data_IF_986346128952
#
_entry.id   IF_986346128952
#
_cell.length_a   1.000
_cell.length_b   1.000
_cell.length_c   1.000
_cell.angle_alpha   90.00
_cell.angle_beta   90.00
_cell.angle_gamma   90.00
#
_symmetry.space_group_name_H-M   'P 1'
#
loop_
_entity.id
_entity.type
_entity.pdbx_description
1 polymer ?
#
# COMPACT_ATOMS: atom_id res chain seq x y z
N UNK A 1 51.12 -11.36 -13.19
CA UNK A 1 50.97 -9.90 -12.64
C UNK A 1 49.44 -9.77 -13.40
N UNK A 2 48.67 -9.65 -13.27
CA UNK A 2 48.01 -9.26 -11.98
C UNK A 2 46.43 -10.13 -11.71
N UNK A 3 46.48 -11.29 -11.01
CA UNK A 3 45.41 -12.24 -10.47
C UNK A 3 44.90 -11.55 -8.97
N UNK A 4 44.67 -10.47 -9.15
CA UNK A 4 43.86 -9.80 -7.51
C UNK A 4 42.67 -10.41 -7.77
N UNK A 5 42.12 -11.72 -7.31
CA UNK A 5 41.02 -12.70 -6.52
C UNK A 5 40.97 -10.98 -5.64
N UNK A 6 39.66 -10.59 -6.57
CA UNK A 6 38.95 -10.38 -5.05
C UNK A 6 38.42 -10.61 -4.03
N UNK A 7 38.80 -10.85 -2.97
CA UNK A 7 39.04 -11.27 -1.66
C UNK A 7 37.27 -11.43 -1.56
N UNK A 8 36.00 -12.63 -2.00
CA UNK A 8 34.86 -12.89 -1.14
C UNK A 8 35.01 -12.31 -0.09
N UNK A 9 34.36 -11.23 0.25
CA UNK A 9 34.13 -10.97 1.49
C UNK A 9 33.15 -11.69 1.84
N UNK A 10 33.16 -13.00 2.63
CA UNK A 10 32.33 -13.81 3.24
C UNK A 10 30.96 -12.49 4.20
N UNK A 11 30.14 -12.16 3.21
CA UNK A 11 29.02 -11.00 3.95
C UNK A 11 28.73 -12.35 4.66
N UNK A 12 27.99 -11.85 6.44
CA UNK A 12 27.29 -12.57 6.83
C UNK A 12 25.79 -12.56 6.94
N UNK A 13 25.16 -13.82 6.55
CA UNK A 13 23.56 -13.91 5.93
C UNK A 13 22.79 -12.95 6.86
N UNK A 14 21.91 -12.37 6.13
CA UNK A 14 21.10 -11.60 6.91
C UNK A 14 19.49 -12.83 7.39
N UNK A 15 19.93 -12.04 9.09
CA UNK A 15 19.02 -13.50 9.93
C UNK A 15 17.48 -12.60 10.75
N UNK A 16 17.53 -11.17 9.95
CA UNK A 16 16.30 -10.49 11.09
C UNK A 16 15.53 -9.68 9.61
N UNK A 17 14.44 -9.48 9.57
CA UNK A 17 13.68 -8.68 8.94
C UNK A 17 12.56 -7.69 9.54
N UNK A 18 12.68 -6.31 9.43
CA UNK A 18 12.36 -5.89 9.78
C UNK A 18 11.44 -4.79 8.76
N UNK A 19 10.35 -4.60 9.18
CA UNK A 19 9.25 -4.39 8.16
C UNK A 19 8.30 -3.08 8.77
N UNK A 20 8.18 -1.76 7.70
CA UNK A 20 7.58 -0.75 8.50
C UNK A 20 6.60 -0.44 7.42
N UNK A 21 5.49 -0.13 7.68
CA UNK A 21 4.01 0.45 7.07
C UNK A 21 4.37 1.87 6.85
N UNK A 22 4.20 2.43 5.96
CA UNK A 22 4.06 3.49 5.32
C UNK A 22 2.77 4.42 6.10
N UNK A 23 1.43 4.69 5.25
CA UNK A 23 0.31 4.94 5.70
C UNK A 23 0.30 4.50 6.71
N UNK A 24 -0.15 6.06 8.23
CA UNK A 24 -0.92 6.04 9.38
C UNK A 24 0.51 4.87 10.86
N UNK A 25 1.35 4.55 9.81
CA UNK A 25 2.56 3.67 10.91
C UNK A 25 3.92 4.53 10.92
N UNK A 26 4.61 4.85 9.52
CA UNK A 26 5.91 5.51 9.16
C UNK A 26 5.68 7.17 9.40
N UNK A 27 4.51 7.52 8.82
CA UNK A 27 4.19 8.86 8.08
C UNK A 27 2.92 8.75 8.22
N UNK A 28 2.40 9.99 9.18
CA UNK A 28 0.67 10.47 9.54
C UNK A 28 0.43 10.85 8.11
N UNK A 29 -0.01 9.68 6.82
CA UNK A 29 -0.60 10.51 5.76
C UNK A 29 -1.88 10.74 6.28
N UNK A 30 -1.72 12.27 5.37
CA UNK A 30 -3.68 12.97 5.29
C UNK A 30 -5.29 11.99 5.10
N UNK A 31 -5.65 11.25 5.91
CA UNK A 31 -7.04 10.97 5.51
C UNK A 31 -8.10 12.28 4.74
N UNK A 32 -9.09 11.49 3.88
CA UNK A 32 -10.35 12.58 3.90
C UNK A 32 -10.72 13.00 5.01
N UNK A 33 -11.52 14.24 5.23
CA UNK A 33 -11.73 14.62 6.57
C UNK A 33 -13.78 14.39 6.38
N UNK A 34 -13.82 13.77 7.39
CA UNK A 34 -15.70 13.10 6.97
C UNK A 34 -16.32 14.34 7.29
N UNK A 35 -15.48 15.84 7.94
CA UNK A 35 -16.31 17.00 8.45
C UNK A 35 -16.61 17.65 6.88
N UNK A 36 -15.80 17.21 6.03
CA UNK A 36 -15.99 18.40 4.69
C UNK A 36 -16.92 17.42 3.59
N UNK A 37 -17.06 16.18 3.52
CA UNK A 37 -18.31 15.27 2.75
C UNK A 37 -19.23 14.69 3.45
N UNK A 38 -19.70 15.23 2.16
CA UNK A 38 -21.22 13.65 2.75
C UNK A 38 -20.52 12.58 3.10
N UNK A 39 -21.48 11.91 3.74
CA UNK A 39 -20.94 9.84 3.72
C UNK A 39 -20.99 9.90 2.79
N UNK A 40 -22.01 9.15 1.50
CA UNK A 40 -21.62 8.89 0.48
C UNK A 40 -20.23 9.29 -0.48
N UNK A 41 -19.93 10.74 -0.49
CA UNK A 41 -18.85 11.16 -0.94
C UNK A 41 -17.59 10.30 -0.64
N UNK A 42 -17.30 10.78 0.79
CA UNK A 42 -16.37 10.13 1.83
C UNK A 42 -16.43 8.60 1.60
N UNK A 43 -17.28 8.06 1.31
CA UNK A 43 -17.70 6.53 1.26
C UNK A 43 -16.38 5.78 -0.09
N UNK A 44 -17.04 6.59 -0.73
CA UNK A 44 -16.24 6.81 -2.66
C UNK A 44 -15.04 7.32 -2.26
N UNK A 45 -14.63 8.16 -1.79
CA UNK A 45 -13.36 8.31 -1.67
C UNK A 45 -12.60 7.81 -0.77
N UNK A 46 -12.99 6.81 0.02
CA UNK A 46 -11.84 5.57 1.03
C UNK A 46 -11.79 4.28 -0.32
N UNK A 47 -12.71 4.21 -0.94
CA UNK A 47 -12.78 2.78 -1.87
C UNK A 47 -12.07 2.60 -3.10
N UNK A 48 -11.53 1.89 -3.13
CA UNK A 48 -11.73 1.61 -5.22
C UNK A 48 -13.41 1.52 -5.71
N UNK A 49 -13.36 2.51 -6.42
CA UNK A 49 -14.72 2.64 -7.09
C UNK A 49 -14.77 2.46 -8.41
N UNK A 50 -15.76 2.30 -9.63
CA UNK A 50 -15.85 3.08 -10.54
C UNK A 50 -15.81 4.35 -10.47
N UNK A 51 -16.10 5.13 -9.56
CA UNK A 51 -15.63 6.43 -9.54
C UNK A 51 -14.40 7.31 -9.21
N UNK A 52 -13.69 6.53 -8.46
CA UNK A 52 -12.34 6.74 -7.62
C UNK A 52 -11.61 5.63 -7.53
N UNK A 53 -10.33 6.21 -7.52
CA UNK A 53 -9.59 4.79 -7.40
C UNK A 53 -8.97 4.84 -5.61
N UNK A 54 -9.66 5.10 -5.01
CA UNK A 54 -9.84 6.05 -3.58
C UNK A 54 -8.07 6.52 -3.47
N UNK A 55 -8.68 7.39 -2.23
CA UNK A 55 -7.80 8.38 -1.44
C UNK A 55 -6.07 7.95 -1.80
N UNK A 56 -6.11 7.14 -1.06
CA UNK A 56 -4.27 6.47 -0.83
C UNK A 56 -4.09 6.05 -2.40
N UNK A 57 -4.71 5.75 -3.42
CA UNK A 57 -4.13 5.57 -4.69
C UNK A 57 -4.10 6.63 -5.60
N UNK A 58 -5.06 8.08 -4.87
CA UNK A 58 -4.85 9.43 -6.21
C UNK A 58 -2.74 9.95 -5.49
N UNK A 59 -2.33 10.07 -6.36
CA UNK A 59 -1.08 10.85 -6.23
C UNK A 59 -1.08 12.04 -5.34
N UNK A 60 -2.11 12.88 -5.56
CA UNK A 60 -2.44 14.22 -4.82
C UNK A 60 -2.87 13.85 -3.05
N UNK A 61 -3.19 12.85 -2.90
CA UNK A 61 -2.85 12.60 -1.35
C UNK A 61 -1.47 12.79 -0.68
N UNK A 62 -0.58 12.74 -0.76
CA UNK A 62 0.74 12.87 -0.39
C UNK A 62 1.14 14.24 -1.12
N UNK A 63 0.51 14.90 -2.39
CA UNK A 63 0.79 16.41 -2.52
C UNK A 63 0.87 17.68 -1.63
N UNK A 64 1.64 17.76 -0.65
CA UNK A 64 1.72 18.65 -0.03
C UNK A 64 2.32 19.97 -0.13
N UNK A 65 2.29 21.37 0.22
CA UNK A 65 3.01 22.38 0.04
C UNK A 65 4.49 22.30 0.15
N UNK A 66 4.91 22.95 -0.67
CA UNK A 66 6.58 23.62 -0.55
C UNK A 66 6.87 23.80 0.22
N UNK A 67 6.14 24.49 1.51
CA UNK A 67 6.92 24.78 2.96
C UNK A 67 6.54 24.08 4.08
N UNK A 68 6.08 22.85 3.77
CA UNK A 68 5.90 21.38 4.70
C UNK A 68 6.99 20.39 3.89
N UNK A 69 7.22 20.36 2.90
CA UNK A 69 8.59 19.57 2.14
C UNK A 69 9.56 20.15 2.02
N UNK A 70 9.93 21.46 2.07
CA UNK A 70 11.16 21.97 2.73
C UNK A 70 11.84 21.89 4.20
N UNK A 71 10.26 22.15 4.98
CA UNK A 71 10.66 21.46 6.22
C UNK A 71 10.61 19.93 6.61
N UNK A 72 10.73 19.33 5.59
CA UNK A 72 11.27 17.33 5.57
C UNK A 72 9.86 16.97 6.28
N UNK A 73 8.56 17.21 5.99
CA UNK A 73 7.50 17.09 6.74
C UNK A 73 7.81 17.01 8.70
N UNK A 74 8.25 17.87 8.89
CA UNK A 74 8.47 17.99 10.56
C UNK A 74 6.66 17.70 10.85
N UNK A 75 6.74 17.00 11.95
CA UNK A 75 5.72 17.09 12.60
C UNK A 75 4.55 15.91 11.82
N UNK A 76 4.59 15.07 10.96
CA UNK A 76 4.04 14.35 9.99
C UNK A 76 4.65 12.84 10.28
N UNK A 77 6.21 13.04 10.54
CA UNK A 77 6.59 11.22 10.69
C UNK A 77 6.62 10.56 12.60
N UNK A 78 6.40 9.73 11.76
CA UNK A 78 6.33 8.73 13.45
C UNK A 78 7.39 8.83 14.26
N UNK A 79 8.15 9.47 14.60
CA UNK A 79 9.89 9.52 15.64
C UNK A 79 9.61 8.34 16.15
N UNK A 80 9.34 7.70 16.93
CA UNK A 80 9.89 6.17 17.46
C UNK A 80 9.71 5.30 16.17
N UNK A 81 8.69 5.34 15.10
CA UNK A 81 8.99 4.48 13.96
C UNK A 81 10.21 4.75 13.13
N UNK A 82 11.02 6.11 13.12
CA UNK A 82 11.46 6.86 12.66
C UNK A 82 13.24 6.46 12.96
N UNK A 83 13.14 6.24 14.50
CA UNK A 83 14.29 5.98 14.87
C UNK A 83 14.42 4.39 14.81
N UNK A 84 13.54 3.36 14.98
CA UNK A 84 13.34 1.60 14.77
C UNK A 84 13.92 1.53 13.41
N UNK A 85 13.60 2.61 12.29
CA UNK A 85 13.93 2.00 11.10
C UNK A 85 15.53 2.44 10.80
N UNK A 86 15.99 3.57 11.57
CA UNK A 86 17.46 4.23 11.99
C UNK A 86 18.53 3.24 12.44
N UNK A 87 17.97 2.30 13.55
CA UNK A 87 18.48 1.11 14.20
C UNK A 87 18.75 0.20 13.48
N UNK A 88 17.31 -0.41 12.98
CA UNK A 88 17.50 -1.20 11.60
C UNK A 88 18.10 -1.44 10.60
N UNK A 89 18.72 -0.19 10.29
CA UNK A 89 19.93 0.18 8.91
C UNK A 89 21.15 -0.15 9.65
N UNK A 90 21.56 0.12 11.28
CA UNK A 90 22.65 0.14 11.56
C UNK A 90 23.42 -1.35 11.46
N UNK A 91 22.29 -2.64 12.11
CA UNK A 91 22.20 -3.96 11.43
C UNK A 91 23.10 -4.37 10.10
N UNK A 92 24.10 -5.09 10.27
CA UNK A 92 24.40 -5.44 8.36
C UNK A 92 23.51 -6.81 8.57
N UNK A 93 23.48 -7.75 9.72
CA UNK A 93 22.27 -8.65 9.58
C UNK A 93 21.01 -8.57 9.39
N UNK A 94 19.87 -7.21 9.15
CA UNK A 94 18.91 -6.70 9.36
C UNK A 94 19.03 -6.45 8.09
N UNK A 95 17.31 -6.70 7.37
CA UNK A 95 17.13 -6.36 6.00
C UNK A 95 15.97 -5.17 6.69
N UNK A 96 15.72 -4.47 6.38
CA UNK A 96 14.83 -2.63 6.52
C UNK A 96 14.07 -3.03 5.21
N UNK A 97 12.85 -2.79 5.51
CA UNK A 97 11.65 -2.83 4.90
C UNK A 97 10.74 -1.97 4.71
N UNK A 98 10.38 -0.98 3.80
CA UNK A 98 9.07 -0.23 3.65
C UNK A 98 8.24 -0.93 2.30
N UNK A 99 7.42 -1.38 3.65
CA UNK A 99 5.91 -2.11 2.83
C UNK A 99 4.44 -1.15 3.12
N UNK A 100 4.01 -0.94 1.73
CA UNK A 100 2.46 -0.04 1.62
C UNK A 100 1.90 -0.06 0.16
N UNK A 101 0.55 -0.14 1.10
CA UNK A 101 -0.60 -0.83 -0.09
C UNK A 101 -0.37 0.62 -1.12
N UNK A 102 0.27 1.69 -1.37
CA UNK A 102 0.11 2.64 -2.23
C UNK A 102 0.73 1.73 -3.56
N UNK A 103 -0.05 2.29 -5.15
CA UNK A 103 0.67 1.93 -6.11
C UNK A 103 1.93 2.10 -6.32
N UNK A 104 2.31 1.72 -7.03
CA UNK A 104 3.72 1.73 -7.48
C UNK A 104 4.02 2.65 -8.30
N UNK A 105 2.86 3.24 -9.49
CA UNK A 105 3.11 3.91 -10.55
C UNK A 105 3.07 5.40 -9.84
N UNK A 106 2.22 5.63 -8.88
CA UNK A 106 1.36 6.34 -8.93
C UNK A 106 2.49 6.92 -7.27
N UNK A 107 3.32 6.26 -7.09
CA UNK A 107 3.75 7.13 -5.54
C UNK A 107 5.41 6.24 -5.23
N UNK A 108 6.33 5.72 -6.05
CA UNK A 108 7.28 5.08 -6.15
C UNK A 108 8.34 6.39 -6.17
N UNK A 109 8.58 7.23 -7.01
CA UNK A 109 9.03 8.59 -6.88
C UNK A 109 8.88 9.26 -5.80
N UNK A 110 7.45 9.40 -5.30
CA UNK A 110 6.88 10.47 -3.59
C UNK A 110 7.77 9.99 -2.89
N UNK A 111 7.74 8.74 -2.56
CA UNK A 111 7.68 7.70 -1.38
C UNK A 111 9.41 8.17 -0.85
N UNK A 112 10.42 7.51 -2.24
CA UNK A 112 11.51 7.54 -2.27
C UNK A 112 11.63 8.83 -1.98
N UNK A 113 11.32 9.76 -2.35
CA UNK A 113 11.83 11.47 -2.27
C UNK A 113 11.54 11.87 -0.78
N UNK A 114 10.54 11.22 -0.29
CA UNK A 114 9.93 11.64 1.35
C UNK A 114 11.00 10.65 2.21
N UNK A 115 11.25 9.86 2.06
CA UNK A 115 11.87 8.62 2.71
C UNK A 115 14.03 9.44 2.83
N UNK A 116 14.06 9.57 1.42
CA UNK A 116 15.69 10.09 1.29
C UNK A 116 15.74 11.47 1.73
N UNK A 117 14.93 12.47 1.35
CA UNK A 117 14.49 13.63 2.30
C UNK A 117 14.82 13.33 3.15
N UNK A 118 14.16 12.64 4.47
CA UNK A 118 14.33 12.34 5.64
C UNK A 118 15.44 11.67 6.41
N UNK A 119 16.27 11.04 5.18
CA UNK A 119 17.63 10.23 5.63
C UNK A 119 17.03 8.52 5.88
N UNK A 120 16.57 8.79 5.59
CA UNK A 120 15.73 7.06 5.90
C UNK A 120 16.07 6.46 4.62
N UNK A 121 17.03 5.18 4.88
CA UNK A 121 17.49 4.39 3.95
C UNK A 121 16.39 2.69 4.23
N UNK A 122 16.03 2.22 3.22
CA UNK A 122 15.49 1.40 3.02
C UNK A 122 16.36 0.00 2.10
N UNK A 123 16.47 -1.32 2.61
CA UNK A 123 16.86 -2.10 1.57
C UNK A 123 15.98 -2.86 0.24
N UNK A 124 14.74 -2.59 0.91
CA UNK A 124 13.60 -3.20 0.04
C UNK A 124 12.39 -2.08 0.40
N UNK A 125 11.97 -1.52 -0.87
CA UNK A 125 10.76 -0.52 -0.71
C UNK A 125 9.88 -1.48 -1.82
N UNK A 126 8.73 -2.27 -0.81
CA UNK A 126 7.24 -3.22 -1.36
C UNK A 126 6.25 -1.86 -1.78
N UNK A 127 6.14 -1.32 -2.68
CA UNK A 127 4.81 -0.69 -3.74
C UNK A 127 4.33 -1.89 -4.29
N UNK A 128 3.07 -1.64 -4.34
CA UNK A 128 1.89 -2.56 -4.55
C UNK A 128 2.18 -2.44 -5.81
N UNK A 129 2.06 -3.57 -6.74
CA UNK A 129 1.85 -3.44 -8.23
C UNK A 129 0.84 -2.98 -9.20
N UNK A 130 1.15 -2.44 -10.25
CA UNK A 130 -0.27 -1.89 -11.21
C UNK A 130 -0.66 -3.11 -11.44
N UNK A 131 0.27 -4.20 -12.08
CA UNK A 131 -0.49 -6.04 -12.58
C UNK A 131 0.09 -6.69 -10.94
N UNK A 132 -0.73 -8.07 -11.65
CA UNK A 132 -0.47 -9.13 -10.19
C UNK A 132 1.07 -9.68 -10.48
N UNK A 133 2.02 -8.59 -10.28
CA UNK A 133 3.60 -9.27 -10.46
C UNK A 133 4.62 -8.49 -9.53
N UNK A 134 5.05 -8.63 -8.54
CA UNK A 134 6.02 -8.01 -8.22
C UNK A 134 7.29 -8.31 -9.05
N UNK A 135 7.94 -6.65 -9.26
CA UNK A 135 9.30 -7.14 -10.18
C UNK A 135 10.11 -6.32 -9.25
N UNK A 136 10.82 -7.89 -8.95
CA UNK A 136 12.07 -7.40 -7.64
C UNK A 136 13.20 -6.29 -7.77
N UNK A 137 13.56 -6.11 -9.03
CA UNK A 137 14.27 -5.11 -9.49
C UNK A 137 13.39 -3.55 -8.97
N UNK A 138 12.26 -3.34 -8.86
CA UNK A 138 11.68 -2.19 -8.44
C UNK A 138 11.92 -2.28 -7.02
N UNK A 139 11.75 -2.84 -6.68
CA UNK A 139 11.63 -3.31 -4.62
C UNK A 139 12.83 -3.33 -4.11
N UNK A 140 13.92 -4.23 -4.84
CA UNK A 140 15.67 -4.25 -4.07
C UNK A 140 16.57 -2.63 -4.27
N UNK A 141 16.73 -2.03 -3.29
CA UNK A 141 17.62 -0.92 -3.09
C UNK A 141 19.28 -1.43 -3.48
N UNK A 142 19.81 -0.56 -4.24
CA UNK A 142 21.24 -1.10 -4.54
C UNK A 142 22.33 -1.11 -3.18
N UNK A 143 21.97 0.06 -2.22
CA UNK A 143 22.17 0.15 -1.07
C UNK A 143 22.22 -1.19 -0.03
N UNK A 144 21.46 -2.32 -0.54
CA UNK A 144 21.30 -3.72 -0.05
C UNK A 144 23.15 -4.17 -0.42
N UNK A 145 23.73 -4.14 -1.29
CA UNK A 145 24.86 -4.78 -1.95
C UNK A 145 26.01 -4.57 -0.68
N UNK A 146 26.22 -4.19 -0.28
CA UNK A 146 27.12 -3.75 0.90
C UNK A 146 26.63 -5.17 2.01
N UNK A 147 25.32 -5.58 2.11
CA UNK A 147 24.85 -6.29 3.34
C UNK A 147 24.36 -8.00 2.55
N UNK A 148 24.82 -8.31 1.06
CA UNK A 148 24.38 -9.54 0.38
C UNK A 148 25.54 -9.88 -0.76
N UNK A 149 26.08 -8.84 -0.79
CA UNK A 149 27.47 -8.86 -2.16
C UNK A 149 26.49 -8.65 -3.60
N UNK A 150 27.75 -8.31 -4.56
CA UNK A 150 26.87 -8.22 -6.02
C UNK A 150 26.27 -9.56 -6.66
N UNK A 151 26.85 -10.42 -6.36
CA UNK A 151 26.21 -11.54 -6.74
C UNK A 151 24.62 -12.02 -6.36
N UNK A 152 24.50 -12.15 -5.08
CA UNK A 152 23.25 -11.93 -4.33
C UNK A 152 22.21 -11.47 -4.85
N UNK A 153 22.49 -9.73 -4.88
CA UNK A 153 21.70 -8.82 -5.17
C UNK A 153 21.53 -8.72 -6.58
N UNK A 154 22.15 -9.42 -7.91
CA UNK A 154 21.56 -9.35 -9.57
C UNK A 154 21.18 -11.02 -9.07
N UNK A 155 21.00 -11.63 -8.21
CA UNK A 155 20.15 -13.30 -8.14
C UNK A 155 18.85 -12.24 -8.25
N UNK A 156 18.73 -11.47 -7.12
CA UNK A 156 17.18 -11.04 -6.19
C UNK A 156 16.61 -10.07 -7.34
N UNK A 157 17.38 -9.32 -7.90
CA UNK A 157 16.62 -8.41 -8.79
C UNK A 157 15.98 -8.96 -10.26
N UNK A 158 16.33 -10.62 -10.25
CA UNK A 158 16.31 -10.92 -11.43
C UNK A 158 14.63 -11.80 -11.43
N UNK A 159 14.58 -11.75 -9.97
CA UNK A 159 13.48 -12.48 -9.87
C UNK A 159 11.90 -11.71 -10.25
N UNK A 160 10.38 -12.42 -10.50
CA UNK A 160 9.99 -11.82 -10.40
C UNK A 160 8.37 -12.77 -10.22
N UNK A 161 7.26 -12.54 -8.88
CA UNK A 161 7.01 -13.08 -8.51
C UNK A 161 5.23 -12.57 -8.82
N UNK A 162 4.68 -13.73 -9.73
CA UNK A 162 3.11 -13.67 -9.99
C UNK A 162 2.33 -13.52 -8.62
N UNK A 163 1.34 -12.56 -8.70
CA UNK A 163 1.01 -12.63 -7.70
C UNK A 163 -0.59 -13.13 -7.95
N UNK A 164 -0.72 -14.55 -7.90
CA UNK A 164 -2.03 -15.27 -7.99
C UNK A 164 -2.52 -15.68 -6.91
N UNK A 165 -3.86 -15.49 -6.53
CA UNK A 165 -5.06 -16.12 -5.55
C UNK A 165 -4.29 -17.55 -5.37
N UNK A 166 -3.90 -17.59 -4.64
CA UNK A 166 -3.90 -19.04 -4.19
C UNK A 166 -5.05 -18.92 -2.91
N UNK A 167 -5.92 -20.17 -3.10
CA UNK A 167 -6.75 -20.36 -2.18
C UNK A 167 -6.25 -21.04 -1.43
N UNK A 168 -4.72 -20.04 -0.24
CA UNK A 168 -4.79 -20.24 1.41
C UNK A 168 -5.45 -19.81 2.23
N UNK A 169 -6.49 -20.40 2.56
CA UNK A 169 -7.68 -20.10 3.44
C UNK A 169 -9.09 -20.38 3.40
N UNK A 170 -9.10 -22.23 2.94
CA UNK A 170 -10.53 -22.61 3.28
C UNK A 170 -10.75 -22.76 5.03
N UNK A 171 -10.14 -22.58 5.21
CA UNK A 171 -10.37 -22.88 7.20
C UNK A 171 -10.25 -21.49 8.62
N UNK A 172 -10.88 -20.62 7.42
CA UNK A 172 -11.06 -19.20 8.69
C UNK A 172 -12.46 -18.47 8.45
N UNK A 173 -13.21 -19.23 7.46
CA UNK A 173 -14.65 -19.10 6.97
C UNK A 173 -16.02 -20.21 7.29
N UNK A 174 -15.38 -20.96 8.25
CA UNK A 174 -16.17 -22.61 8.90
C UNK A 174 -17.23 -22.22 10.08
N UNK A 175 -17.17 -20.85 10.72
CA UNK A 175 -17.92 -21.00 11.70
C UNK A 175 -19.52 -20.02 11.73
N UNK A 176 -19.73 -19.97 10.10
CA UNK A 176 -21.28 -19.33 9.90
C UNK A 176 -22.10 -19.90 9.14
N UNK A 177 -21.89 -21.25 8.38
CA UNK A 177 -22.65 -21.87 7.89
C UNK A 177 -22.56 -23.09 7.80
N UNK A 178 -23.28 -23.64 8.79
CA UNK A 178 -24.00 -25.07 9.11
C UNK A 178 -25.13 -25.02 8.93
N UNK A 179 -25.51 -25.29 7.66
CA UNK A 179 -26.98 -25.93 6.91
C UNK A 179 -27.09 -25.74 5.73
N UNK A 180 -26.19 -26.69 4.82
CA UNK A 180 -27.04 -27.21 4.02
C UNK A 180 -26.39 -28.32 2.94
N UNK A 181 -26.82 -29.26 2.84
CA UNK A 181 -26.13 -30.59 2.51
C UNK A 181 -25.71 -30.31 0.66
N UNK A 182 -24.71 -31.50 0.66
CA UNK A 182 -24.31 -32.01 -0.58
C UNK A 182 -24.32 -31.33 -2.24
N UNK A 183 -23.01 -31.34 -2.59
CA UNK A 183 -22.46 -31.96 -3.48
C UNK A 183 -20.93 -31.65 -4.13
N UNK A 184 -20.22 -33.18 -4.10
CA UNK A 184 -18.74 -33.37 -4.59
C UNK A 184 -19.04 -33.18 -5.88
N UNK A 185 -18.46 -32.02 -6.69
CA UNK A 185 -17.31 -31.75 -7.82
C UNK A 185 -16.94 -31.34 -7.96
N UNK A 186 -15.50 -31.68 -8.62
CA UNK A 186 -13.99 -31.45 -8.71
C UNK A 186 -14.41 -30.34 -9.73
N UNK A 187 -14.39 -28.81 -9.54
CA UNK A 187 -14.28 -27.38 -10.47
C UNK A 187 -13.09 -27.54 -10.60
N UNK A 188 -12.57 -27.23 -11.98
CA UNK A 188 -11.53 -27.07 -12.84
C UNK A 188 -11.01 -25.29 -11.91
N UNK A 189 -10.27 -25.55 -11.45
CA UNK A 189 -9.72 -24.09 -11.40
C UNK A 189 -9.37 -23.32 -12.62
N UNK A 190 -10.35 -22.42 -12.92
CA UNK A 190 -10.35 -21.43 -14.10
C UNK A 190 -9.43 -19.99 -12.47
N UNK A 191 -8.20 -19.93 -12.81
CA UNK A 191 -7.50 -18.56 -12.62
C UNK A 191 -8.02 -17.39 -13.20
N UNK A 192 -9.14 -16.89 -11.75
CA UNK A 192 -10.05 -15.43 -12.19
C UNK A 192 -9.04 -14.50 -11.69
N UNK A 193 -8.48 -13.53 -12.76
CA UNK A 193 -7.52 -12.58 -12.96
C UNK A 193 -7.92 -11.53 -11.77
N UNK A 194 -8.56 -11.35 -10.44
CA UNK A 194 -8.96 -10.57 -9.75
C UNK A 194 -7.37 -10.03 -9.13
N UNK A 195 -7.88 -8.52 -9.09
CA UNK A 195 -6.82 -7.83 -8.70
C UNK A 195 -6.73 -7.84 -6.95
N UNK A 196 -5.42 -8.31 -6.53
CA UNK A 196 -5.13 -8.91 -5.51
C UNK A 196 -5.09 -7.79 -4.83
N UNK A 197 -5.87 -7.87 -2.93
CA UNK A 197 -6.05 -6.83 -2.08
C UNK A 197 -4.53 -6.69 -1.61
N UNK A 198 -5.11 -5.06 -0.96
CA UNK A 198 -3.33 -5.11 -0.59
C UNK A 198 -2.94 -5.77 0.96
N UNK A 199 -4.00 -6.12 1.42
CA UNK A 199 -3.76 -7.22 2.63
C UNK A 199 -2.96 -8.70 1.85
N UNK A 200 -3.42 -9.00 1.01
CA UNK A 200 -2.73 -10.25 0.33
C UNK A 200 -1.54 -9.92 -1.08
N UNK A 201 -1.05 -8.80 -1.02
CA UNK A 201 -0.07 -8.38 -1.53
C UNK A 201 1.21 -8.30 -0.23
N UNK A 202 0.79 -7.92 0.79
CA UNK A 202 1.64 -7.61 1.62
C UNK A 202 1.92 -8.60 2.21
N UNK A 203 1.43 -10.28 2.40
CA UNK A 203 1.09 -11.11 3.21
C UNK A 203 1.99 -12.18 2.34
N UNK A 204 1.77 -11.78 0.66
CA UNK A 204 3.01 -12.64 -0.20
C UNK A 204 4.15 -12.01 -0.60
N UNK A 205 4.57 -10.99 -0.27
CA UNK A 205 5.34 -10.35 -0.78
C UNK A 205 6.27 -10.28 0.56
N UNK A 206 5.82 -10.63 2.25
CA UNK A 206 6.98 -11.41 2.62
C UNK A 206 7.12 -12.63 3.05
N UNK A 207 6.18 -13.51 2.47
CA UNK A 207 6.72 -15.38 1.97
C UNK A 207 7.66 -15.07 1.56
N UNK A 208 7.86 -14.47 0.06
CA UNK A 208 8.88 -14.29 -0.78
C UNK A 208 10.07 -13.53 -0.32
N UNK A 209 9.58 -12.79 0.51
CA UNK A 209 11.33 -11.93 1.23
C UNK A 209 12.07 -13.19 1.90
N UNK A 210 11.27 -14.11 2.68
CA UNK A 210 11.69 -15.04 3.43
C UNK A 210 12.18 -16.18 2.77
N UNK A 211 11.74 -16.89 1.01
CA UNK A 211 12.33 -17.11 0.06
C UNK A 211 13.19 -16.90 0.04
N UNK A 212 13.73 -15.39 -0.16
CA UNK A 212 15.09 -15.03 -0.57
C UNK A 212 15.86 -14.78 -0.04
N UNK A 213 15.45 -14.80 1.25
CA UNK A 213 16.74 -15.12 2.54
C UNK A 213 16.48 -16.10 4.10
N UNK A 214 16.71 -17.36 3.32
CA UNK A 214 16.03 -18.47 4.49
C UNK A 214 16.99 -18.55 5.55
N UNK A 215 18.36 -17.55 5.58
CA UNK A 215 18.62 -17.40 7.15
C UNK A 215 18.19 -16.44 7.98
N UNK A 216 17.12 -15.89 7.79
CA UNK A 216 16.09 -15.21 8.65
C UNK A 216 15.79 -15.75 9.71
N UNK A 217 15.92 -15.35 10.90
CA UNK A 217 14.86 -15.87 12.31
C UNK A 217 14.59 -15.12 13.00
N UNK A 218 14.35 -14.24 12.67
CA UNK A 218 13.63 -13.07 13.47
C UNK A 218 12.83 -11.93 12.20
N UNK A 219 11.47 -11.55 12.60
CA UNK A 219 10.40 -11.15 11.61
C UNK A 219 9.71 -10.18 12.91
N UNK A 220 9.97 -8.49 12.59
CA UNK A 220 8.92 -7.47 13.30
C UNK A 220 8.95 -6.56 12.12
N UNK A 221 7.12 -6.66 12.43
CA UNK A 221 6.14 -5.75 11.53
C UNK A 221 5.41 -4.38 11.68
N UNK A 222 5.42 -3.93 11.89
CA UNK A 222 4.48 -2.61 12.40
C UNK A 222 4.05 -2.09 11.35
N UNK A 223 2.45 -1.93 11.56
CA UNK A 223 1.32 -1.57 10.80
C UNK A 223 0.34 -1.23 11.79
N UNK A 224 -0.98 -0.38 11.22
CA UNK A 224 -1.50 0.79 11.98
C UNK A 224 -3.09 0.02 11.22
N UNK A 225 -3.25 -0.95 10.65
CA UNK A 225 -4.67 -1.37 10.33
C UNK A 225 -4.56 -2.58 11.58
N UNK A 226 -5.66 -2.73 12.50
CA UNK A 226 -6.06 -3.84 13.42
C UNK A 226 -5.80 -5.18 12.79
N UNK A 227 -6.50 -5.40 11.68
CA UNK A 227 -6.89 -6.34 10.82
C UNK A 227 -5.63 -6.64 9.96
N UNK A 228 -5.22 -6.22 9.45
CA UNK A 228 -3.77 -6.60 8.88
C UNK A 228 -3.00 -7.17 10.14
N UNK A 229 -2.68 -6.56 11.06
CA UNK A 229 -1.98 -7.13 12.51
C UNK A 229 -1.99 -8.30 12.73
N UNK A 230 -3.21 -8.84 12.61
CA UNK A 230 -3.64 -10.19 12.87
C UNK A 230 -3.66 -10.87 11.87
N UNK A 231 -3.93 -10.91 10.73
CA UNK A 231 -3.54 -11.43 9.57
C UNK A 231 -2.02 -12.07 9.73
N UNK A 232 -1.00 -10.51 9.76
CA UNK A 232 0.47 -10.98 9.84
C UNK A 232 0.72 -11.89 10.72
N UNK A 233 0.05 -11.65 12.44
CA UNK A 233 0.59 -12.65 13.20
C UNK A 233 0.36 -14.29 12.99
N UNK A 234 -0.99 -14.31 12.33
CA UNK A 234 -1.64 -15.36 12.07
C UNK A 234 -0.31 -16.47 11.03
N UNK A 235 0.33 -15.76 9.97
CA UNK A 235 1.19 -16.02 9.45
C UNK A 235 2.37 -16.58 10.40
N UNK A 236 3.15 -15.41 10.94
CA UNK A 236 4.28 -15.78 12.12
C UNK A 236 4.19 -16.76 12.75
N UNK A 237 2.75 -16.84 13.37
CA UNK A 237 2.60 -18.06 13.91
C UNK A 237 2.76 -19.05 13.48
N UNK A 238 2.30 -19.35 12.25
CA UNK A 238 2.42 -20.83 11.41
C UNK A 238 4.16 -20.34 11.23
N UNK A 239 4.61 -19.82 10.87
CA UNK A 239 6.02 -19.70 10.33
C UNK A 239 6.90 -20.10 11.65
N UNK A 240 6.62 -20.35 13.07
CA UNK A 240 7.12 -20.42 14.31
C UNK A 240 7.15 -21.43 14.54
N UNK A 241 5.81 -22.02 14.32
CA UNK A 241 5.25 -23.75 14.19
C UNK A 241 6.10 -24.31 13.62
N UNK A 242 6.28 -23.92 12.08
CA UNK A 242 7.22 -24.65 11.59
C UNK A 242 8.69 -24.80 11.72
N UNK A 243 9.18 -23.85 12.26
CA UNK A 243 10.24 -23.62 12.67
C UNK A 243 11.25 -22.92 11.41
N UNK A 244 10.56 -22.09 10.90
CA UNK A 244 10.91 -21.50 10.08
C UNK A 244 11.80 -20.40 10.47
N UNK A 245 11.33 -19.56 11.51
CA UNK A 245 11.70 -18.40 12.45
C UNK A 245 11.58 -18.88 13.95
N UNK A 246 12.61 -18.00 14.83
CA UNK A 246 12.53 -18.63 15.87
C UNK A 246 11.42 -17.39 16.44
N UNK A 247 11.22 -15.68 16.40
CA UNK A 247 11.18 -14.58 16.36
C UNK A 247 10.41 -14.24 15.63
N UNK A 248 8.90 -14.40 15.98
CA UNK A 248 8.26 -12.82 14.61
C UNK A 248 7.05 -12.40 15.31
N UNK A 249 6.79 -11.21 15.22
CA UNK A 249 5.60 -10.40 15.70
C UNK A 249 5.36 -9.44 14.85
N UNK A 250 4.12 -8.84 14.60
CA UNK A 250 3.31 -8.07 14.33
C UNK A 250 3.05 -6.96 15.26
N UNK A 251 3.13 -5.78 15.31
CA UNK A 251 3.02 -4.70 16.72
C UNK A 251 2.04 -3.21 15.54
N UNK A 252 0.91 -3.82 16.25
CA UNK A 252 -0.51 -1.94 15.71
C UNK A 252 0.46 -1.24 16.23
N UNK A 253 0.54 -0.56 15.59
CA UNK A 253 0.86 1.49 15.61
C UNK A 253 -0.13 2.21 15.58
N UNK A 254 -0.03 2.99 16.47
CA UNK A 254 -1.19 4.27 16.47
C UNK A 254 -0.90 5.12 16.21
N UNK A 255 -1.46 6.10 15.11
CA UNK A 255 -1.11 7.83 14.98
C UNK A 255 -2.10 8.46 15.00
N UNK A 256 -2.40 9.39 15.73
CA UNK A 256 -3.19 10.48 14.95
C UNK A 256 -3.48 10.93 13.99
N UNK A 257 -4.61 10.84 13.80
CA UNK A 257 -5.40 11.13 12.61
C UNK A 257 -5.07 12.38 12.05
N UNK A 258 -4.17 12.98 10.88
CA UNK A 258 -4.00 13.97 9.88
C UNK A 258 -4.93 14.24 8.61
N UNK A 259 -5.47 15.63 8.87
CA UNK A 259 -6.20 15.87 7.42
C UNK A 259 -5.92 17.23 6.96
N UNK A 260 -5.50 17.37 5.94
CA UNK A 260 -5.15 18.55 4.58
C UNK A 260 -5.82 19.90 5.67
N UNK A 261 -5.44 21.35 5.14
CA UNK A 261 -6.10 22.22 5.15
C UNK A 261 -7.52 22.35 3.91
N UNK A 262 -8.53 22.16 4.80
CA UNK A 262 -9.54 22.00 4.04
C UNK A 262 -9.61 22.43 2.78
N UNK A 263 -8.78 23.63 2.19
CA UNK A 263 -8.94 24.12 0.89
C UNK A 263 -7.88 23.50 0.37
N UNK A 264 -7.14 23.01 0.66
CA UNK A 264 -6.01 21.90 -0.17
C UNK A 264 -6.59 20.81 -0.25
N UNK A 265 -7.93 19.99 0.56
CA UNK A 265 -8.73 18.89 0.68
C UNK A 265 -9.44 18.98 -0.78
N UNK A 266 -9.76 20.12 -0.54
CA UNK A 266 -11.28 20.10 -1.60
C UNK A 266 -10.36 20.56 -2.49
N UNK A 267 -9.22 21.23 -2.92
CA UNK A 267 -8.47 20.86 -4.77
C UNK A 267 -8.26 19.90 -4.97
N UNK A 268 -7.71 18.59 -3.79
CA UNK A 268 -7.54 17.12 -4.09
C UNK A 268 -8.58 16.64 -4.46
N UNK A 269 -9.71 16.63 -4.12
CA UNK A 269 -11.26 15.97 -4.19
C UNK A 269 -11.72 16.46 -5.67
N UNK A 270 -12.02 17.76 -6.02
CA UNK A 270 -11.87 18.52 -7.19
C UNK A 270 -11.16 17.84 -8.52
N UNK A 271 -10.13 17.42 -8.02
CA UNK A 271 -9.37 17.03 -9.19
C UNK A 271 -9.53 15.20 -9.52
N UNK A 272 -9.80 14.73 -8.18
CA UNK A 272 -10.67 13.28 -8.33
C UNK A 272 -11.29 13.32 -9.05
N UNK A 273 -12.58 14.30 -9.23
CA UNK A 273 -13.46 14.50 -10.19
C UNK A 273 -12.98 14.97 -11.49
N UNK A 274 -12.29 15.81 -11.79
CA UNK A 274 -12.10 16.18 -12.92
C UNK A 274 -11.32 15.58 -13.73
N UNK A 275 -10.49 14.22 -12.87
CA UNK A 275 -9.98 12.78 -13.92
C UNK A 275 -10.90 12.03 -14.08
N UNK A 276 -12.18 11.92 -13.23
CA UNK A 276 -13.33 11.18 -13.64
C UNK A 276 -13.98 11.41 -14.42
N UNK A 277 -14.57 12.87 -14.56
CA UNK A 277 -14.66 13.20 -15.79
C UNK A 277 -14.51 13.38 -17.49
N UNK A 278 -12.82 13.08 -17.35
CA UNK A 278 -11.96 13.04 -18.41
C UNK A 278 -12.10 11.78 -18.91
N UNK A 279 -12.01 10.64 -18.24
CA UNK A 279 -12.20 9.70 -18.17
C UNK A 279 -13.91 9.34 -19.07
N UNK A 280 -14.79 9.70 -18.35
CA UNK A 280 -15.68 9.51 -18.96
C UNK A 280 -16.64 10.51 -20.14
N UNK A 281 -15.61 11.53 -20.78
CA UNK A 281 -15.39 12.22 -22.42
C UNK A 281 -14.33 11.13 -23.17
N UNK A 282 -13.40 10.45 -22.38
CA UNK A 282 -12.69 9.56 -23.34
C UNK A 282 -13.67 8.03 -23.68
N UNK A 283 -14.34 7.70 -22.95
CA UNK A 283 -15.20 6.37 -23.37
C UNK A 283 -16.08 6.96 -24.31
N UNK A 284 -16.79 8.14 -23.79
CA UNK A 284 -17.89 8.54 -24.97
C UNK A 284 -17.60 9.17 -26.39
N UNK A 285 -16.42 8.86 -26.47
CA UNK A 285 -15.91 9.34 -27.76
C UNK A 285 -15.57 8.17 -28.37
N UNK A 286 -15.28 7.20 -27.53
CA UNK A 286 -14.86 5.82 -28.02
C UNK A 286 -16.00 5.32 -28.86
N UNK A 287 -16.90 5.03 -27.43
CA UNK A 287 -18.60 4.51 -28.14
C UNK A 287 -19.26 5.17 -29.47
N UNK A 288 -18.97 6.20 -29.73
CA UNK A 288 -19.12 7.08 -30.61
C UNK A 288 -18.80 6.06 -32.23
N UNK A 289 -17.65 5.52 -32.15
CA UNK A 289 -16.97 4.62 -33.37
C UNK A 289 -17.24 3.08 -33.05
N UNK A 290 -18.31 2.79 -31.99
CA UNK A 290 -18.34 0.75 -31.80
C UNK A 290 -20.12 0.92 -31.13
N UNK A 291 -20.64 -0.03 -31.77
CA UNK A 291 -22.20 0.53 -31.45
C UNK A 291 -22.76 -0.77 -30.74
N UNK A 292 -21.75 -0.52 -29.42
CA UNK A 292 -21.71 -1.45 -28.15
C UNK A 292 -21.94 -0.40 -26.55
N UNK A 293 -23.59 -0.50 -26.07
CA UNK A 293 -23.45 0.21 -24.61
C UNK A 293 -22.98 -1.02 -23.80
N UNK A 294 -21.96 -0.41 -23.19
CA UNK A 294 -21.91 -0.61 -21.86
C UNK A 294 -21.47 0.24 -21.06
N UNK A 295 -21.66 0.72 -20.37
CA UNK A 295 -21.48 1.62 -19.35
C UNK A 295 -21.40 3.28 -19.68
N UNK A 296 -21.62 4.10 -18.77
CA UNK A 296 -21.48 5.83 -19.19
C UNK A 296 -22.00 6.15 -17.52
N UNK A 297 -21.11 6.27 -16.28
CA UNK A 297 -21.16 7.18 -16.02
C UNK A 297 -21.17 8.50 -16.35
N UNK A 298 -22.25 9.22 -15.71
CA UNK A 298 -22.06 10.66 -16.22
C UNK A 298 -20.94 11.54 -15.55
N UNK A 299 -21.23 12.51 -16.03
CA UNK A 299 -19.69 13.52 -15.49
C UNK A 299 -20.83 14.08 -14.03
N UNK A 300 -19.69 14.26 -13.19
CA UNK A 300 -19.71 14.66 -11.56
C UNK A 300 -19.38 15.63 -11.28
N UNK A 301 -19.97 16.64 -10.18
CA UNK A 301 -19.24 18.10 -10.01
C UNK A 301 -19.85 17.85 -8.42
N UNK A 302 -18.90 18.41 -7.83
CA UNK A 302 -19.03 18.79 -6.09
C UNK A 302 -19.76 20.20 -6.25
N UNK A 303 -21.06 19.75 -5.59
CA UNK A 303 -22.19 20.91 -4.75
C UNK A 303 -21.85 20.76 -3.40
N UNK A 304 -22.19 22.07 -2.54
CA UNK A 304 -22.30 22.61 -1.37
C UNK A 304 -23.11 21.97 -0.95
N UNK A 305 -23.82 21.68 0.27
CA UNK A 305 -24.79 21.30 1.06
C UNK A 305 -24.60 22.14 2.20
N UNK A 306 -25.64 22.99 2.52
CA UNK A 306 -25.92 23.67 3.74
C UNK A 306 -26.84 22.70 4.83
N UNK A 307 -25.87 22.70 6.02
CA UNK A 307 -26.83 22.02 7.55
C UNK A 307 -26.70 22.63 8.37
N UNK A 308 -28.19 22.55 8.84
CA UNK A 308 -28.39 23.23 10.09
C UNK A 308 -28.27 22.73 11.66
N UNK A 309 -27.40 23.10 12.28
CA UNK A 309 -27.72 22.24 13.96
C UNK A 309 -27.57 23.31 15.00
N UNK A 310 -28.67 23.74 15.47
CA UNK A 310 -28.66 25.10 16.35
C UNK A 310 -28.90 25.85 15.46
N UNK A 311 -27.87 26.69 16.24
CA UNK A 311 -27.38 28.20 15.84
C UNK A 311 -26.41 27.96 14.66
N UNK A 312 -25.99 27.12 14.61
CA UNK A 312 -24.39 26.97 13.08
C UNK A 312 -25.07 26.38 12.06
N UNK A 313 -24.55 27.43 11.15
CA UNK A 313 -25.04 26.70 9.69
C UNK A 313 -23.01 26.38 9.34
N UNK A 314 -23.42 25.07 9.22
CA UNK A 314 -21.93 24.15 8.31
C UNK A 314 -22.34 23.75 7.44
N UNK A 315 -21.35 23.45 5.99
CA UNK A 315 -21.05 23.27 4.59
C UNK A 315 -20.46 21.82 4.36
N UNK A 316 -21.08 20.79 4.21
CA UNK A 316 -20.78 19.62 3.76
C UNK A 316 -20.47 20.10 1.79
N UNK A 317 -19.79 18.79 1.11
CA UNK A 317 -19.57 19.05 -0.01
C UNK A 317 -20.21 17.90 -0.24
N UNK A 318 -21.16 17.13 -0.86
CA UNK A 318 -21.94 16.09 -1.96
C UNK A 318 -21.47 16.13 -3.44
N UNK A 319 -21.27 14.65 -3.88
CA UNK A 319 -21.39 14.83 -5.69
C UNK A 319 -22.43 14.68 -6.52
N UNK A 320 -22.78 14.89 -7.60
CA UNK A 320 -24.14 15.19 -7.89
C UNK A 320 -23.66 15.07 -9.65
N UNK A 321 -24.60 14.68 -10.34
CA UNK A 321 -24.91 14.43 -11.94
C UNK A 321 -24.41 16.13 -12.28
N UNK A 322 -23.98 15.99 -13.70
CA UNK A 322 -24.15 17.12 -14.51
C UNK A 322 -25.48 17.54 -15.24
N UNK A 323 -26.00 18.10 -15.50
CA UNK A 323 -27.30 18.47 -15.58
C UNK A 323 -28.22 17.91 -15.12
N UNK A 324 -28.14 17.20 -14.01
CA UNK A 324 -29.59 17.07 -13.04
C UNK A 324 -29.58 18.11 -12.03
N UNK A 325 -30.72 18.59 -12.19
CA UNK A 325 -30.98 19.61 -10.75
C UNK A 325 -31.72 18.57 -9.77
N UNK A 326 -31.80 18.54 -8.44
CA UNK A 326 -32.53 18.32 -7.64
C UNK A 326 -33.38 18.92 -6.85
#
# INVERSE_FOLDING_TARGET
MDDSRRSRANVDPITRINIFDFDGTLFASPQPNHELWEDPLFGYLKADTMIFKGWYQHRKSLSFDESIRRRRWKGWWNNEMVDLVRESVKHPNSLTVLLTGRGYSEFHHIITDMVERKDLKFDVMGLKPDQNTIKWNLCYKSSIIQKVGDMKYEELIRNETSLVKVDMMENSEHLEEQSNRSNSSRKKLKSINTRVTTKEFKLMFISELLEHHPSVKSIRLWDDREHHVKCFQCLFDDLKSRGIVDEAIAKMVFLPIRYFDPYQEYLIVQAMIDDHNKEVERFSKAQANESSRKFSLGKIQLVPREYYYNRYVYTKFAIQLEGVNF
#
